data_IF_906117694740
#
_entry.id   IF_906117694740
#
_cell.length_a   1.000
_cell.length_b   1.000
_cell.length_c   1.000
_cell.angle_alpha   90.00
_cell.angle_beta   90.00
_cell.angle_gamma   90.00
#
_symmetry.space_group_name_H-M   'P 1'
#
loop_
_entity.id
_entity.type
_entity.pdbx_description
1 polymer ?
#
# COMPACT_ATOMS: atom_id res chain seq x y z
N UNK A 1 -47.75 -14.82 36.56
CA UNK A 1 -47.81 -14.65 37.70
C UNK A 1 -46.61 -13.80 37.57
N UNK A 2 -47.23 -12.50 38.18
CA UNK A 2 -45.78 -11.26 38.67
C UNK A 2 -44.67 -10.80 37.69
N UNK A 3 -44.56 -10.07 36.47
CA UNK A 3 -44.48 -8.80 36.43
C UNK A 3 -43.42 -8.32 37.28
N UNK A 4 -42.24 -7.95 37.25
CA UNK A 4 -40.95 -6.98 37.41
C UNK A 4 -40.60 -6.31 36.54
N UNK A 5 -40.87 -4.92 36.64
CA UNK A 5 -40.39 -3.64 35.74
C UNK A 5 -39.67 -2.96 36.91
N UNK A 6 -37.91 -2.95 36.23
CA UNK A 6 -37.25 -1.50 36.94
C UNK A 6 -36.87 -0.59 36.22
N UNK A 7 -37.06 0.27 36.88
CA UNK A 7 -36.46 1.87 36.36
C UNK A 7 -35.39 1.93 36.84
N UNK A 8 -34.92 2.39 35.92
CA UNK A 8 -33.63 3.48 36.33
C UNK A 8 -33.52 4.82 35.47
N UNK A 9 -34.07 5.70 36.75
CA UNK A 9 -33.38 7.49 36.45
C UNK A 9 -32.31 7.75 36.22
N UNK A 10 -31.90 8.64 34.98
CA UNK A 10 -31.39 9.44 34.39
C UNK A 10 -31.38 10.79 35.34
N UNK A 11 -29.93 11.04 35.91
CA UNK A 11 -29.37 12.40 36.87
C UNK A 11 -28.83 12.91 35.65
N UNK A 12 -28.66 14.58 34.96
CA UNK A 12 -27.78 14.85 34.74
C UNK A 12 -26.69 15.46 35.17
N UNK A 13 -25.60 16.11 34.78
CA UNK A 13 -24.90 16.46 36.08
C UNK A 13 -24.26 18.37 35.58
N UNK A 14 -24.03 18.76 36.61
CA UNK A 14 -24.16 20.12 36.72
C UNK A 14 -22.81 21.03 36.18
N UNK A 15 -23.53 22.19 35.72
CA UNK A 15 -22.98 23.27 35.39
C UNK A 15 -21.48 24.09 35.36
N UNK A 16 -20.57 23.78 34.82
CA UNK A 16 -19.47 24.98 34.45
C UNK A 16 -19.19 26.27 34.44
N UNK A 17 -18.70 26.99 35.38
CA UNK A 17 -18.59 28.22 35.53
C UNK A 17 -17.49 28.88 34.72
N UNK A 18 -17.57 29.94 33.79
CA UNK A 18 -16.95 30.61 33.54
C UNK A 18 -16.12 31.32 34.40
N UNK A 19 -14.65 31.30 34.08
CA UNK A 19 -13.64 32.36 34.75
C UNK A 19 -12.89 32.73 33.93
N UNK A 20 -13.18 34.08 33.60
CA UNK A 20 -12.57 35.08 33.13
C UNK A 20 -11.73 35.78 33.53
N UNK A 21 -10.18 35.58 33.16
CA UNK A 21 -8.87 36.52 33.68
C UNK A 21 -8.77 37.35 32.30
N UNK A 22 -8.98 38.51 33.48
CA UNK A 22 -8.37 39.93 32.80
C UNK A 22 -7.28 40.47 33.24
N UNK A 23 -5.99 40.40 32.31
CA UNK A 23 -4.82 40.78 32.34
C UNK A 23 -4.73 41.88 31.72
N UNK A 24 -4.29 43.34 32.76
CA UNK A 24 -3.73 43.92 32.23
C UNK A 24 -2.74 44.71 32.33
N UNK A 25 -2.18 45.05 31.14
CA UNK A 25 -0.74 45.23 30.17
C UNK A 25 -0.69 46.51 30.56
N UNK A 26 0.19 47.28 31.70
CA UNK A 26 0.95 48.41 31.51
C UNK A 26 1.83 49.04 30.88
N UNK A 27 1.65 49.79 29.76
CA UNK A 27 2.70 50.77 28.97
C UNK A 27 3.66 51.47 29.35
N UNK A 28 4.91 50.93 29.23
CA UNK A 28 6.23 51.43 29.49
C UNK A 28 6.79 52.32 28.12
N UNK A 29 6.38 53.60 27.94
CA UNK A 29 6.75 54.52 26.90
C UNK A 29 8.68 54.86 26.86
N UNK A 30 9.78 53.92 26.30
CA UNK A 30 10.69 54.61 26.54
C UNK A 30 11.28 55.50 25.22
N UNK A 31 11.16 56.79 25.13
CA UNK A 31 11.78 57.34 24.24
C UNK A 31 13.31 57.89 24.29
N UNK A 32 13.98 56.82 23.38
CA UNK A 32 15.15 57.16 22.70
C UNK A 32 15.26 57.75 21.08
N UNK A 33 16.49 58.92 21.44
CA UNK A 33 16.78 59.45 19.85
C UNK A 33 16.82 58.55 18.93
N UNK A 34 16.10 59.16 17.68
CA UNK A 34 15.93 58.11 16.41
C UNK A 34 17.40 58.40 15.65
N UNK A 35 18.18 57.56 14.77
CA UNK A 35 19.15 57.58 14.53
C UNK A 35 18.48 57.49 12.94
N UNK A 36 18.74 58.67 11.80
CA UNK A 36 18.61 58.01 10.77
C UNK A 36 19.25 57.28 9.97
N UNK A 37 18.36 56.32 9.71
CA UNK A 37 19.30 55.29 8.93
C UNK A 37 19.24 55.44 7.45
N UNK A 38 20.22 55.17 6.51
CA UNK A 38 19.90 55.71 5.24
C UNK A 38 18.99 54.46 4.57
N UNK A 39 18.02 55.39 3.56
CA UNK A 39 16.97 54.57 2.98
C UNK A 39 17.34 53.88 1.67
N UNK A 40 17.39 52.49 2.04
CA UNK A 40 17.66 51.37 0.56
C UNK A 40 17.31 51.70 -0.77
N UNK A 41 17.96 52.27 -2.07
CA UNK A 41 17.51 51.94 -3.20
C UNK A 41 16.38 51.11 -3.68
N UNK A 42 15.49 51.66 -4.32
CA UNK A 42 14.33 50.30 -4.41
C UNK A 42 15.03 49.37 -5.74
N UNK A 43 15.13 47.95 -5.22
CA UNK A 43 15.49 47.04 -5.72
C UNK A 43 14.57 46.79 -6.97
N UNK A 44 14.87 46.86 -8.60
CA UNK A 44 14.40 46.15 -9.67
C UNK A 44 12.97 45.43 -9.68
N UNK A 45 12.38 45.01 -9.99
CA UNK A 45 11.29 43.76 -9.78
C UNK A 45 11.87 42.92 -10.52
N UNK A 46 12.14 41.73 -10.28
CA UNK A 46 12.67 40.65 -10.93
C UNK A 46 10.89 39.97 -10.99
N UNK A 47 11.15 39.89 -12.60
CA UNK A 47 10.22 39.06 -13.22
C UNK A 47 9.87 38.00 -12.28
N UNK A 48 9.09 38.03 -11.65
CA UNK A 48 7.98 36.65 -10.81
C UNK A 48 8.41 35.65 -11.99
N UNK A 49 9.01 34.61 -11.85
CA UNK A 49 8.91 33.43 -12.48
C UNK A 49 7.26 32.62 -12.08
N UNK A 50 5.97 32.86 -13.23
CA UNK A 50 4.71 32.29 -12.90
C UNK A 50 5.01 30.91 -12.80
N UNK A 51 5.09 30.63 -12.09
CA UNK A 51 4.85 28.99 -11.51
C UNK A 51 3.13 28.95 -12.50
N UNK A 52 3.44 28.05 -13.86
CA UNK A 52 2.75 27.87 -14.16
C UNK A 52 2.01 26.44 -13.74
N UNK A 53 0.57 26.99 -13.30
CA UNK A 53 0.22 25.73 -12.44
C UNK A 53 0.25 24.26 -13.50
N UNK A 54 0.79 23.30 -13.07
CA UNK A 54 0.97 22.02 -13.55
C UNK A 54 -0.72 21.23 -13.60
N UNK A 55 -0.74 21.75 -14.49
CA UNK A 55 -2.11 21.38 -14.82
C UNK A 55 -2.67 19.62 -14.09
N UNK A 56 -3.07 19.74 -12.99
CA UNK A 56 -3.72 18.33 -12.54
C UNK A 56 -3.96 17.62 -13.39
N UNK A 57 -3.15 16.68 -13.95
CA UNK A 57 -3.48 15.51 -15.28
C UNK A 57 -4.85 14.57 -14.92
N UNK A 58 -5.98 14.87 -15.48
CA UNK A 58 -7.44 13.84 -15.02
C UNK A 58 -6.93 12.80 -15.02
N UNK A 59 -6.73 12.18 -13.82
CA UNK A 59 -7.48 11.31 -13.81
C UNK A 59 -6.44 9.39 -13.55
N UNK A 60 -5.06 10.41 -13.37
CA UNK A 60 -3.92 9.79 -13.22
C UNK A 60 -3.77 9.00 -11.87
N UNK A 61 -3.77 7.83 -11.24
CA UNK A 61 -3.73 7.58 -10.10
C UNK A 61 -4.39 7.11 -9.18
N UNK A 62 -5.86 7.43 -9.33
CA UNK A 62 -6.84 7.48 -8.50
C UNK A 62 -7.64 6.12 -8.71
N UNK A 63 -7.65 4.58 -8.73
CA UNK A 63 -8.06 3.65 -8.85
C UNK A 63 -7.77 3.04 -7.67
N UNK A 64 -9.56 2.71 -6.94
CA UNK A 64 -9.23 1.92 -6.11
C UNK A 64 -9.85 0.44 -6.24
N UNK A 65 -9.04 -0.72 -6.07
CA UNK A 65 -9.34 -2.17 -6.39
C UNK A 65 -9.79 -2.92 -5.45
N UNK A 66 -10.59 -3.44 -5.54
CA UNK A 66 -11.45 -4.62 -4.71
C UNK A 66 -11.95 -5.75 -5.23
N UNK A 67 -11.42 -7.26 -4.64
CA UNK A 67 -10.42 -7.25 -3.87
C UNK A 67 -8.73 -6.88 -4.57
N UNK A 68 -7.72 -7.28 -3.44
CA UNK A 68 -6.69 -7.05 -3.68
C UNK A 68 -6.05 -8.23 -4.17
N UNK A 69 -6.44 -9.12 -4.26
CA UNK A 69 -5.98 -10.49 -4.71
C UNK A 69 -7.95 -11.68 -4.62
N UNK A 70 -7.66 -12.05 -5.82
CA UNK A 70 -8.31 -13.02 -6.14
C UNK A 70 -7.93 -14.81 -6.40
N UNK A 71 -8.42 -15.66 -5.71
CA UNK A 71 -7.86 -17.07 -5.09
C UNK A 71 -8.88 -17.70 -6.23
N UNK A 72 -8.92 -18.84 -6.84
CA UNK A 72 -9.75 -19.42 -7.95
C UNK A 72 -9.11 -20.75 -7.28
N UNK A 73 -10.15 -21.65 -6.55
CA UNK A 73 -9.81 -23.11 -5.84
C UNK A 73 -10.95 -23.61 -6.09
N UNK A 74 -10.91 -24.92 -5.83
CA UNK A 74 -12.30 -26.15 -5.84
C UNK A 74 -13.07 -26.12 -6.40
N UNK A 75 -14.45 -25.46 -6.04
CA UNK A 75 -15.12 -25.29 -7.12
C UNK A 75 -15.85 -23.92 -7.41
N UNK A 76 -14.39 -22.93 -7.29
CA UNK A 76 -14.56 -21.35 -7.15
C UNK A 76 -14.18 -21.42 -8.73
N UNK A 77 -15.20 -21.03 -9.32
CA UNK A 77 -14.53 -20.89 -10.85
C UNK A 77 -14.35 -19.47 -11.63
N UNK A 78 -15.21 -18.76 -10.79
CA UNK A 78 -15.10 -17.50 -11.25
C UNK A 78 -15.07 -16.43 -9.90
N UNK A 79 -15.04 -15.09 -10.28
CA UNK A 79 -14.78 -14.33 -9.44
C UNK A 79 -14.70 -12.52 -10.03
N UNK A 80 -15.23 -11.67 -9.06
CA UNK A 80 -15.67 -10.15 -9.66
C UNK A 80 -14.53 -9.48 -8.79
N UNK A 81 -13.90 -8.34 -9.77
CA UNK A 81 -13.12 -6.91 -9.06
C UNK A 81 -13.53 -6.37 -9.33
N UNK A 82 -14.21 -5.01 -8.58
CA UNK A 82 -14.75 -3.89 -8.61
C UNK A 82 -13.65 -3.01 -8.66
N UNK A 83 -13.19 -1.95 -9.53
CA UNK A 83 -12.85 -0.54 -9.73
C UNK A 83 -14.01 0.72 -9.49
N UNK A 84 -13.19 1.34 -8.85
CA UNK A 84 -13.63 2.59 -8.17
C UNK A 84 -12.79 3.80 -9.22
N UNK A 85 -13.32 4.54 -9.73
CA UNK A 85 -12.11 5.86 -9.79
C UNK A 85 -13.00 6.95 -8.70
N UNK A 86 -11.85 6.83 -7.78
CA UNK A 86 -12.01 8.05 -6.51
C UNK A 86 -11.02 9.14 -6.93
N UNK A 87 -10.83 9.78 -8.18
CA UNK A 87 -10.87 11.14 -8.28
C UNK A 87 -11.66 12.02 -9.31
N UNK A 88 -11.24 13.11 -9.20
CA UNK A 88 -12.41 13.73 -9.86
C UNK A 88 -12.53 13.63 -11.21
N UNK A 89 -11.89 13.62 -12.19
CA UNK A 89 -12.03 13.23 -13.43
C UNK A 89 -12.01 11.72 -13.88
N UNK A 90 -13.07 11.58 -15.05
CA UNK A 90 -12.88 10.74 -16.15
C UNK A 90 -11.94 9.90 -16.61
N UNK A 91 -11.50 8.87 -15.99
CA UNK A 91 -10.69 7.97 -16.37
C UNK A 91 -10.88 6.72 -16.81
N UNK A 92 -10.00 6.25 -18.15
CA UNK A 92 -10.20 4.80 -19.05
C UNK A 92 -8.74 4.15 -18.52
N UNK A 93 -9.25 2.85 -17.95
CA UNK A 93 -8.44 1.99 -17.72
C UNK A 93 -8.53 0.89 -19.08
N UNK A 94 -6.96 0.31 -19.33
CA UNK A 94 -7.25 -0.79 -20.23
C UNK A 94 -6.82 -1.98 -19.09
N UNK A 95 -7.63 -3.24 -18.87
CA UNK A 95 -7.11 -4.35 -18.23
C UNK A 95 -6.43 -5.06 -19.14
N UNK A 96 -5.02 -5.71 -18.43
CA UNK A 96 -4.32 -6.75 -18.97
C UNK A 96 -3.97 -7.38 -17.71
N UNK A 97 -2.74 -8.63 -18.40
CA UNK A 97 -2.33 -9.75 -17.47
C UNK A 97 -1.09 -9.46 -17.90
N UNK A 98 -0.30 -9.06 -16.66
CA UNK A 98 1.16 -9.20 -16.56
C UNK A 98 1.82 -10.43 -15.42
N UNK A 99 3.22 -10.48 -15.82
CA UNK A 99 3.91 -11.64 -15.06
C UNK A 99 4.49 -10.50 -14.03
N UNK A 100 4.61 -11.31 -12.67
CA UNK A 100 5.69 -10.67 -11.91
C UNK A 100 6.06 -12.00 -10.97
N UNK A 101 7.20 -11.83 -11.18
CA UNK A 101 8.38 -12.60 -9.69
C UNK A 101 8.79 -11.85 -8.86
N UNK A 102 8.56 -12.40 -7.79
CA UNK A 102 9.25 -12.13 -6.27
C UNK A 102 10.21 -12.30 -5.91
N UNK A 103 11.07 -11.33 -5.74
CA UNK A 103 12.48 -11.50 -5.44
C UNK A 103 12.08 -12.17 -4.06
N UNK A 104 13.49 -12.13 -3.31
CA UNK A 104 13.84 -12.70 -1.75
C UNK A 104 13.37 -11.58 -1.03
N UNK A 105 13.73 -10.18 -1.24
CA UNK A 105 13.44 -9.09 -0.68
C UNK A 105 12.02 -8.74 -0.65
N UNK A 106 11.00 -9.81 -1.36
CA UNK A 106 9.43 -9.58 -1.87
C UNK A 106 9.50 -8.66 -2.80
N UNK A 107 10.43 -7.86 -3.43
CA UNK A 107 9.84 -7.00 -4.18
C UNK A 107 9.54 -7.94 -5.75
N UNK A 108 8.13 -7.21 -6.97
CA UNK A 108 8.05 -8.06 -7.73
C UNK A 108 8.59 -7.21 -9.16
N UNK A 109 9.32 -8.44 -9.75
CA UNK A 109 9.83 -7.98 -11.10
C UNK A 109 9.30 -8.23 -12.23
N UNK A 110 8.90 -8.00 -13.25
CA UNK A 110 8.38 -8.15 -14.77
C UNK A 110 9.02 -9.30 -15.13
N UNK A 111 8.49 -10.39 -15.57
CA UNK A 111 8.98 -11.66 -16.57
C UNK A 111 8.11 -11.79 -17.42
N UNK A 112 8.75 -12.39 -18.63
CA UNK A 112 8.11 -12.92 -19.78
C UNK A 112 7.86 -14.47 -19.78
N UNK A 113 8.87 -14.77 -19.29
CA UNK A 113 8.46 -16.84 -19.19
C UNK A 113 8.36 -17.14 -18.25
N UNK A 114 7.35 -17.75 -18.02
CA UNK A 114 7.10 -18.61 -16.36
C UNK A 114 8.49 -19.45 -16.33
N UNK A 115 8.36 -19.34 -14.80
CA UNK A 115 9.47 -20.69 -14.11
C UNK A 115 9.23 -21.72 -13.98
N UNK A 116 10.16 -22.57 -13.59
CA UNK A 116 10.28 -24.26 -13.06
C UNK A 116 8.96 -23.62 -11.62
N UNK A 117 7.88 -24.84 -11.69
CA UNK A 117 6.95 -24.66 -10.50
C UNK A 117 6.45 -23.30 -10.27
N UNK A 118 6.55 -22.05 -11.41
CA UNK A 118 5.56 -20.90 -11.28
C UNK A 118 4.63 -20.83 -12.20
N UNK A 119 3.97 -21.34 -13.34
CA UNK A 119 3.25 -21.49 -13.95
C UNK A 119 2.33 -20.36 -14.40
N UNK A 120 2.41 -19.48 -15.59
CA UNK A 120 1.28 -18.47 -15.68
C UNK A 120 -0.06 -19.03 -15.29
N UNK A 121 -0.99 -18.15 -14.94
CA UNK A 121 -2.30 -18.57 -14.95
C UNK A 121 -3.42 -17.38 -16.24
N UNK A 122 -2.83 -16.79 -16.73
CA UNK A 122 -3.56 -16.05 -17.39
C UNK A 122 -4.28 -16.79 -18.66
N UNK A 123 -3.70 -17.77 -19.18
CA UNK A 123 -3.92 -18.82 -20.72
C UNK A 123 -5.15 -19.38 -20.07
N UNK A 124 -5.40 -19.68 -18.18
CA UNK A 124 -6.62 -20.54 -18.04
C UNK A 124 -7.97 -19.45 -17.95
N UNK A 125 -7.66 -18.19 -17.48
CA UNK A 125 -8.35 -16.84 -17.12
C UNK A 125 -9.18 -15.91 -18.21
N UNK A 126 -10.43 -16.22 -18.33
CA UNK A 126 -11.37 -15.34 -19.33
C UNK A 126 -11.79 -14.44 -18.71
N UNK A 127 -11.76 -13.02 -18.99
CA UNK A 127 -12.07 -11.82 -18.19
C UNK A 127 -12.52 -10.65 -19.34
N UNK A 128 -13.57 -9.81 -19.05
CA UNK A 128 -14.41 -9.04 -19.18
C UNK A 128 -14.82 -7.64 -18.60
N UNK A 129 -15.07 -6.59 -18.45
CA UNK A 129 -13.97 -6.34 -20.32
C UNK A 129 -12.13 -5.87 -20.15
N UNK A 130 -12.28 -5.43 -21.36
CA UNK A 130 -10.80 -5.41 -21.63
C UNK A 130 -10.52 -3.70 -21.56
N UNK A 131 -11.23 -3.01 -21.86
CA UNK A 131 -11.24 -1.81 -21.27
C UNK A 131 -12.45 -0.66 -20.41
N UNK A 132 -12.09 0.19 -19.49
CA UNK A 132 -13.39 0.46 -19.09
C UNK A 132 -13.09 2.08 -18.80
N UNK A 133 -14.11 3.07 -19.02
CA UNK A 133 -14.20 4.14 -18.81
C UNK A 133 -14.82 4.16 -17.85
N UNK A 134 -14.45 5.30 -16.95
CA UNK A 134 -15.12 5.69 -15.27
C UNK A 134 -14.84 6.84 -15.50
N UNK A 135 -16.14 7.41 -14.84
CA UNK A 135 -16.62 8.89 -13.95
C UNK A 135 -16.25 8.73 -12.48
N UNK A 136 -15.95 9.97 -12.47
CA UNK A 136 -15.96 9.83 -10.77
C UNK A 136 -16.67 9.77 -9.69
N UNK A 137 -16.02 8.58 -9.00
CA UNK A 137 -17.06 7.66 -7.95
C UNK A 137 -18.41 7.00 -8.56
N UNK A 138 -17.24 6.47 -9.73
CA UNK A 138 -18.39 5.19 -10.23
C UNK A 138 -17.79 4.27 -10.23
N UNK A 139 -18.39 3.52 -9.88
CA UNK A 139 -17.88 1.34 -9.60
C UNK A 139 -18.48 1.15 -10.89
N UNK A 140 -17.20 0.09 -11.59
CA UNK A 140 -17.58 -1.51 -12.50
C UNK A 140 -16.81 -2.09 -12.10
N UNK A 141 -17.32 -3.57 -12.70
CA UNK A 141 -16.64 -4.93 -12.62
C UNK A 141 -16.11 -5.59 -13.56
N UNK A 142 -14.95 -5.86 -13.35
CA UNK A 142 -14.36 -6.84 -14.06
C UNK A 142 -14.98 -8.38 -13.62
N UNK A 143 -15.13 -8.86 -14.67
CA UNK A 143 -15.90 -10.09 -14.14
C UNK A 143 -14.77 -11.23 -14.74
N UNK A 144 -14.44 -12.49 -13.71
CA UNK A 144 -13.47 -13.80 -14.51
C UNK A 144 -14.00 -15.09 -14.22
N UNK A 145 -13.23 -15.64 -14.80
CA UNK A 145 -13.75 -16.80 -15.20
C UNK A 145 -12.79 -17.69 -15.79
N UNK A 146 -12.44 -19.00 -15.09
CA UNK A 146 -11.65 -19.93 -15.22
C UNK A 146 -11.93 -21.18 -16.15
N UNK A 147 -11.16 -21.67 -16.79
CA UNK A 147 -11.16 -22.60 -17.69
C UNK A 147 -9.80 -23.69 -18.00
N UNK A 148 -10.39 -25.13 -16.94
CA UNK A 148 -9.09 -25.90 -16.28
C UNK A 148 -9.13 -27.16 -17.42
N UNK A 149 -7.96 -27.10 -18.42
CA UNK A 149 -7.71 -28.24 -19.50
C UNK A 149 -7.95 -29.66 -18.47
N UNK A 150 -8.22 -30.90 -18.95
CA UNK A 150 -8.32 -32.04 -18.43
C UNK A 150 -7.44 -32.36 -17.70
N UNK A 151 -6.00 -32.47 -18.43
CA UNK A 151 -4.80 -32.28 -18.55
C UNK A 151 -3.73 -31.13 -17.70
N UNK A 152 -4.49 -30.56 -17.05
CA UNK A 152 -3.74 -29.45 -16.52
C UNK A 152 -2.73 -30.42 -15.05
N UNK A 153 -1.43 -30.19 -14.99
CA UNK A 153 -0.98 -30.42 -13.69
C UNK A 153 -1.74 -29.96 -12.56
N UNK A 154 -1.19 -30.57 -11.22
CA UNK A 154 -1.36 -30.20 -10.06
C UNK A 154 -0.79 -29.35 -9.56
N UNK A 155 -1.02 -27.50 -9.44
CA UNK A 155 -0.26 -26.98 -8.27
C UNK A 155 -0.98 -25.95 -8.37
N UNK A 156 -0.15 -24.75 -8.54
CA UNK A 156 -0.69 -23.33 -8.10
C UNK A 156 -0.02 -22.14 -9.54
N UNK A 157 -1.23 -21.64 -10.29
CA UNK A 157 -1.09 -20.64 -11.47
C UNK A 157 -1.11 -19.50 -11.21
N UNK A 158 -0.48 -18.65 -11.18
CA UNK A 158 -0.21 -17.19 -10.95
C UNK A 158 -0.20 -16.32 -12.34
N UNK A 159 -0.93 -15.34 -12.51
CA UNK A 159 -0.64 -14.36 -13.14
C UNK A 159 -0.91 -12.88 -12.07
N UNK A 160 -0.69 -11.53 -12.98
CA UNK A 160 -1.33 -10.56 -12.08
C UNK A 160 -2.42 -9.90 -13.08
N UNK A 161 -3.34 -9.52 -12.77
CA UNK A 161 -4.33 -8.07 -13.53
C UNK A 161 -3.79 -6.88 -13.42
N UNK A 162 -3.57 -6.38 -14.48
CA UNK A 162 -3.20 -5.25 -14.64
C UNK A 162 -4.44 -4.33 -15.24
N UNK A 163 -4.43 -2.92 -13.89
CA UNK A 163 -5.58 -1.95 -14.71
C UNK A 163 -4.50 -0.45 -14.97
N UNK A 164 -4.12 -0.56 -16.03
CA UNK A 164 -3.32 0.71 -16.85
C UNK A 164 -3.90 1.74 -17.22
N UNK A 165 -3.84 3.08 -16.18
CA UNK A 165 -4.84 4.31 -16.94
C UNK A 165 -4.14 4.49 -18.58
N UNK A 166 -5.15 4.55 -19.12
CA UNK A 166 -4.67 5.52 -21.03
C UNK A 166 -4.43 6.75 -20.89
N UNK A 167 -3.93 7.24 -21.57
CA UNK A 167 -3.64 8.99 -21.28
C UNK A 167 -4.62 9.41 -22.08
N UNK A 168 -5.53 10.37 -21.90
CA UNK A 168 -6.31 11.45 -22.70
C UNK A 168 -5.76 11.83 -24.15
N UNK A 169 -6.65 11.78 -25.29
CA UNK A 169 -5.80 12.04 -26.83
C UNK A 169 -5.26 12.99 -26.74
N UNK A 170 -5.88 14.01 -25.54
CA UNK A 170 -5.47 15.47 -25.77
C UNK A 170 -4.00 15.75 -24.92
N UNK A 171 -3.75 14.50 -24.90
CA UNK A 171 -2.17 14.55 -23.92
C UNK A 171 -1.21 13.88 -24.67
N UNK A 172 -1.25 13.60 -26.03
CA UNK A 172 0.03 13.02 -26.78
C UNK A 172 0.48 14.45 -27.82
N UNK A 173 1.80 13.79 -27.59
CA UNK A 173 2.31 15.27 -28.15
C UNK A 173 1.73 15.36 -29.60
N UNK A 174 1.84 16.39 -29.93
CA UNK A 174 0.64 16.59 -31.44
C UNK A 174 2.17 16.89 -32.02
N UNK A 175 3.23 16.76 -31.47
CA UNK A 175 4.88 16.70 -32.61
C UNK A 175 5.55 15.70 -32.38
N UNK A 176 5.73 14.69 -33.38
CA UNK A 176 6.76 14.29 -32.77
C UNK A 176 8.10 14.84 -33.13
N UNK A 177 9.54 14.23 -32.04
CA UNK A 177 10.87 15.00 -31.79
C UNK A 177 11.28 15.36 -32.87
N UNK A 178 11.20 14.42 -34.18
CA UNK A 178 11.98 14.81 -35.56
C UNK A 178 10.90 15.87 -36.15
N UNK A 179 10.32 16.22 -35.62
CA UNK A 179 9.12 17.59 -36.51
C UNK A 179 9.52 18.61 -35.64
N UNK A 180 9.72 18.83 -34.56
CA UNK A 180 10.37 19.99 -33.84
C UNK A 180 11.84 20.38 -34.04
N UNK A 181 12.48 19.44 -34.61
CA UNK A 181 14.04 20.15 -34.92
C UNK A 181 14.22 20.77 -35.89
N UNK A 182 13.14 20.83 -37.44
CA UNK A 182 13.00 21.67 -37.99
C UNK A 182 12.91 22.94 -38.23
N UNK A 183 12.07 23.25 -37.09
CA UNK A 183 11.67 24.66 -37.47
C UNK A 183 11.81 25.29 -36.07
N UNK A 184 13.22 25.83 -36.79
CA UNK A 184 13.71 27.39 -36.05
C UNK A 184 14.27 27.25 -34.73
N UNK A 185 15.88 27.56 -34.50
CA UNK A 185 16.70 27.46 -33.61
C UNK A 185 16.27 28.52 -32.40
N UNK A 186 15.22 28.74 -32.47
CA UNK A 186 14.99 30.32 -31.33
C UNK A 186 13.36 29.53 -30.52
N UNK A 187 13.23 28.57 -30.84
CA UNK A 187 11.90 27.99 -29.65
C UNK A 187 12.45 27.11 -28.92
N UNK A 188 12.10 27.50 -27.12
CA UNK A 188 12.89 27.07 -26.32
C UNK A 188 12.63 25.42 -26.68
N UNK A 189 13.19 24.26 -25.92
CA UNK A 189 12.76 22.94 -26.35
C UNK A 189 11.68 22.82 -24.84
N UNK A 190 10.47 22.67 -25.22
CA UNK A 190 9.60 22.06 -23.97
C UNK A 190 9.36 20.42 -23.48
N UNK A 191 9.40 19.69 -22.50
CA UNK A 191 9.73 18.44 -22.31
C UNK A 191 7.94 18.38 -21.69
N UNK A 192 7.00 17.84 -21.67
CA UNK A 192 6.13 17.21 -20.94
C UNK A 192 6.41 15.82 -20.55
N UNK A 193 6.06 15.34 -19.41
CA UNK A 193 6.11 14.16 -18.84
C UNK A 193 4.83 13.95 -18.46
N UNK A 194 4.21 12.90 -18.84
CA UNK A 194 2.89 12.31 -18.38
C UNK A 194 3.29 10.55 -17.96
N UNK A 195 3.04 10.78 -16.25
CA UNK A 195 3.23 9.56 -15.89
C UNK A 195 1.43 8.81 -16.25
N UNK A 196 2.04 7.25 -15.95
CA UNK A 196 1.23 6.02 -16.05
C UNK A 196 1.35 5.54 -15.42
N UNK A 197 0.37 5.49 -14.98
CA UNK A 197 -0.29 4.74 -13.42
C UNK A 197 -0.76 3.42 -13.51
N UNK A 198 -0.76 2.35 -13.09
CA UNK A 198 -1.10 0.96 -12.76
C UNK A 198 -1.01 0.62 -11.95
N UNK A 199 -2.44 -0.16 -11.62
CA UNK A 199 -2.58 -1.20 -10.37
C UNK A 199 -2.42 -2.23 -10.51
N UNK A 200 -1.92 -3.37 -10.06
CA UNK A 200 -1.91 -4.66 -10.79
C UNK A 200 -2.54 -5.54 -8.70
N UNK A 201 -3.20 -6.56 -9.16
CA UNK A 201 -3.82 -7.53 -8.58
C UNK A 201 -3.51 -9.11 -8.38
N UNK A 202 -2.58 -9.88 -7.76
CA UNK A 202 -2.26 -11.48 -7.83
C UNK A 202 -3.84 -12.38 -8.87
N UNK A 203 -3.80 -13.04 -9.37
CA UNK A 203 -5.35 -13.86 -9.59
C UNK A 203 -4.11 -15.24 -9.97
N UNK A 204 -4.54 -15.82 -8.72
CA UNK A 204 -4.50 -17.27 -8.41
C UNK A 204 -5.14 -18.49 -8.32
N UNK A 205 -4.99 -19.34 -9.41
CA UNK A 205 -5.41 -20.86 -9.70
C UNK A 205 -4.54 -21.86 -9.22
N UNK A 206 -5.42 -22.60 -8.33
CA UNK A 206 -4.99 -24.17 -7.89
C UNK A 206 -6.04 -24.86 -8.28
N UNK A 207 -5.17 -25.70 -8.36
CA UNK A 207 -5.76 -27.19 -9.13
C UNK A 207 -5.08 -28.52 -8.99
N UNK A 208 -5.82 -29.22 -7.90
CA UNK A 208 -5.36 -30.56 -7.70
C UNK A 208 -5.04 -30.81 -5.93
N UNK A 209 -4.21 -31.02 -5.51
CA UNK A 209 -3.68 -31.09 -4.02
C UNK A 209 -2.66 -30.04 -3.85
N UNK A 210 -2.68 -29.07 -3.27
CA UNK A 210 -1.40 -28.01 -3.33
C UNK A 210 -1.18 -27.62 -1.56
N UNK A 211 -0.54 -28.54 -0.84
CA UNK A 211 -0.22 -28.09 0.46
C UNK A 211 0.76 -27.32 0.23
N UNK A 212 0.78 -26.02 1.37
CA UNK A 212 1.38 -25.30 2.17
C UNK A 212 2.05 -25.25 3.42
N UNK A 213 3.35 -25.46 3.76
CA UNK A 213 3.36 -24.98 4.98
C UNK A 213 4.42 -23.72 5.24
N UNK A 214 4.19 -22.82 6.41
CA UNK A 214 4.97 -21.78 6.49
C UNK A 214 6.29 -21.57 7.62
N UNK A 215 7.12 -21.43 7.76
CA UNK A 215 8.58 -21.23 9.19
C UNK A 215 9.11 -19.94 8.84
N UNK A 216 9.47 -19.67 10.54
CA UNK A 216 9.86 -18.28 10.40
C UNK A 216 10.98 -18.21 11.41
N UNK A 217 12.39 -17.77 10.49
CA UNK A 217 13.55 -18.05 10.62
C UNK A 217 14.37 -17.25 11.02
N UNK A 218 15.89 -16.76 11.53
CA UNK A 218 17.11 -15.98 11.37
C UNK A 218 16.38 -14.53 11.52
N UNK A 219 15.38 -14.53 12.92
CA UNK A 219 14.56 -13.59 13.37
C UNK A 219 15.99 -12.41 13.85
N UNK A 220 15.98 -11.70 13.60
CA UNK A 220 17.18 -10.24 14.44
C UNK A 220 16.42 -8.89 13.97
N UNK A 221 16.96 -8.59 15.36
CA UNK A 221 16.37 -7.62 16.16
C UNK A 221 17.60 -6.24 15.88
N UNK A 222 17.54 -4.98 15.34
CA UNK A 222 17.83 -4.09 15.04
C UNK A 222 17.77 -2.71 15.42
N UNK A 223 18.13 -2.23 16.85
CA UNK A 223 17.67 -1.37 17.15
C UNK A 223 17.66 0.42 16.19
N UNK A 224 16.77 1.21 16.69
CA UNK A 224 16.94 2.56 16.03
C UNK A 224 18.21 3.24 15.71
N UNK A 225 18.73 3.41 14.42
CA UNK A 225 19.84 4.48 14.11
C UNK A 225 18.97 5.60 13.75
N UNK A 226 19.72 7.09 14.31
CA UNK A 226 19.44 8.28 14.13
C UNK A 226 17.87 8.22 14.28
N UNK A 227 17.07 8.82 12.43
CA UNK A 227 15.76 8.71 12.24
C UNK A 227 15.41 7.31 11.71
N UNK A 228 15.86 6.51 11.50
CA UNK A 228 15.81 5.41 11.31
C UNK A 228 15.22 4.13 12.83
N UNK A 229 13.63 3.90 12.67
CA UNK A 229 12.86 2.92 13.43
C UNK A 229 13.50 2.26 13.82
N UNK A 230 13.43 1.12 15.05
CA UNK A 230 13.86 -0.14 15.07
C UNK A 230 12.82 -1.03 14.27
N UNK A 231 13.85 -2.33 13.88
CA UNK A 231 13.27 -2.73 12.89
C UNK A 231 13.89 -4.81 13.43
N UNK A 232 12.88 -5.27 12.89
CA UNK A 232 13.03 -6.90 13.21
C UNK A 232 12.99 -7.15 11.74
N UNK A 233 13.73 -8.05 11.39
CA UNK A 233 14.25 -8.75 10.25
C UNK A 233 14.28 -10.14 10.29
N UNK A 234 13.25 -10.84 9.89
CA UNK A 234 13.21 -12.40 9.97
C UNK A 234 13.04 -13.04 8.76
N UNK A 235 13.18 -14.35 8.30
CA UNK A 235 13.36 -15.61 7.39
C UNK A 235 11.79 -15.62 7.28
N UNK A 236 10.96 -15.65 6.20
CA UNK A 236 9.44 -16.48 5.98
C UNK A 236 9.71 -17.33 5.39
N UNK A 237 10.21 -18.63 5.64
CA UNK A 237 10.00 -19.64 4.72
C UNK A 237 8.70 -20.58 4.43
N UNK A 238 8.61 -20.75 3.33
CA UNK A 238 7.71 -21.57 2.71
C UNK A 238 7.93 -23.10 1.90
N UNK A 239 7.42 -24.21 2.25
CA UNK A 239 7.15 -25.67 1.49
C UNK A 239 6.30 -26.23 1.15
N UNK A 240 6.18 -27.29 -0.62
CA UNK A 240 5.04 -26.98 -0.78
C UNK A 240 4.95 -26.51 -2.20
N UNK A 241 3.56 -26.72 -2.73
CA UNK A 241 3.34 -25.93 -4.03
C UNK A 241 2.23 -25.42 -4.25
N UNK A 242 2.25 -24.67 -3.58
CA UNK A 242 1.40 -23.51 -3.29
C UNK A 242 1.85 -22.40 -2.31
N UNK A 243 2.07 -20.89 -2.79
CA UNK A 243 2.41 -19.54 -2.21
C UNK A 243 1.23 -19.38 -0.49
N UNK A 244 1.95 -19.46 0.35
CA UNK A 244 1.53 -18.66 1.59
C UNK A 244 1.34 -17.38 1.62
N UNK A 245 0.32 -16.36 2.50
CA UNK A 245 -0.13 -15.67 2.29
C UNK A 245 -0.77 -15.33 3.88
N UNK A 246 -0.24 -14.45 4.74
CA UNK A 246 -1.23 -13.89 5.99
C UNK A 246 0.23 -12.67 6.43
N UNK A 247 -0.65 -12.28 7.63
CA UNK A 247 -0.03 -11.86 8.34
C UNK A 247 1.03 -11.57 9.39
N UNK A 248 1.85 -10.57 9.72
CA UNK A 248 3.25 -10.93 10.63
C UNK A 248 2.86 -10.12 11.55
N UNK A 249 2.90 -10.28 12.24
CA UNK A 249 2.44 -9.49 13.72
C UNK A 249 3.83 -9.78 15.10
N UNK A 250 4.67 -8.99 15.31
CA UNK A 250 5.25 -8.82 16.30
C UNK A 250 5.07 -7.75 17.48
N UNK A 251 4.99 -8.87 18.80
CA UNK A 251 5.01 -8.69 20.04
C UNK A 251 6.36 -8.62 20.97
N UNK A 252 6.20 -7.62 21.83
CA UNK A 252 7.30 -7.66 22.90
C UNK A 252 6.64 -8.11 24.16
N UNK A 253 7.36 -9.07 24.63
CA UNK A 253 7.55 -9.45 25.74
C UNK A 253 8.40 -9.20 27.10
N UNK A 254 7.94 -8.36 27.76
CA UNK A 254 9.11 -7.49 28.86
C UNK A 254 9.27 -8.69 29.50
N UNK A 255 10.63 -8.41 30.45
CA UNK A 255 10.77 -9.39 31.24
C UNK A 255 9.37 -9.23 32.67
N UNK A 256 8.95 -8.33 32.79
CA UNK A 256 7.76 -8.10 33.94
C UNK A 256 7.00 -7.16 32.92
N UNK A 257 5.72 -7.32 33.27
CA UNK A 257 4.49 -6.44 32.49
C UNK A 257 3.81 -7.60 31.36
N UNK A 258 3.07 -7.00 30.73
CA UNK A 258 2.22 -7.41 30.10
C UNK A 258 2.88 -7.20 28.61
N UNK A 259 2.46 -8.76 27.21
CA UNK A 259 2.95 -8.33 26.23
C UNK A 259 2.12 -7.21 25.68
N UNK A 260 2.98 -6.23 24.80
CA UNK A 260 2.20 -5.61 23.62
C UNK A 260 2.88 -5.41 22.16
N UNK A 261 2.05 -5.50 21.14
CA UNK A 261 2.23 -5.23 19.81
C UNK A 261 2.60 -4.24 19.92
N UNK A 262 4.21 -4.25 19.16
CA UNK A 262 4.88 -3.50 18.45
C UNK A 262 5.46 -3.32 17.10
N UNK A 263 5.26 -3.85 16.32
CA UNK A 263 4.43 -3.76 15.11
C UNK A 263 3.96 -5.24 14.34
N UNK A 264 3.72 -4.70 12.82
CA UNK A 264 2.34 -5.25 12.18
C UNK A 264 2.79 -5.15 10.63
N UNK A 265 2.85 -6.44 9.79
CA UNK A 265 2.47 -6.12 8.59
C UNK A 265 1.78 -7.38 8.08
N UNK A 266 0.27 -6.68 7.24
CA UNK A 266 -0.66 -7.36 6.97
C UNK A 266 -0.07 -7.59 4.69
N UNK A 267 -0.76 -8.90 5.01
CA UNK A 267 -0.97 -8.71 3.51
C UNK A 267 0.62 -9.58 2.77
N UNK A 268 1.70 -9.96 4.24
CA UNK A 268 2.90 -10.69 3.40
C UNK A 268 2.52 -12.24 2.72
N UNK A 269 3.24 -12.03 1.61
CA UNK A 269 3.02 -13.57 0.58
C UNK A 269 4.87 -13.46 0.39
N UNK A 270 5.00 -14.97 0.48
CA UNK A 270 5.97 -15.83 -0.06
C UNK A 270 5.51 -16.67 -1.13
N UNK A 271 5.64 -15.94 -2.79
CA UNK A 271 5.28 -16.90 -3.91
C UNK A 271 6.37 -18.05 -4.55
N UNK A 272 5.30 -18.95 -4.83
CA UNK A 272 5.85 -20.13 -6.21
C UNK A 272 6.46 -19.14 -6.42
N UNK A 273 8.00 -19.79 -7.13
CA UNK A 273 8.75 -21.30 -6.69
C UNK A 273 9.31 -20.79 -5.77
N UNK A 274 9.73 -18.96 -4.64
CA UNK A 274 10.55 -19.14 -3.78
C UNK A 274 10.07 -19.71 -2.71
N UNK A 275 11.18 -20.52 -1.63
CA UNK A 275 11.11 -21.32 -0.70
C UNK A 275 11.39 -20.23 0.33
N UNK A 276 11.92 -19.20 0.72
CA UNK A 276 11.67 -18.07 1.57
C UNK A 276 11.42 -16.42 1.08
N UNK A 277 11.44 -15.52 1.82
CA UNK A 277 11.25 -14.62 1.66
C UNK A 277 11.71 -13.90 3.09
N UNK A 278 13.08 -12.80 3.05
CA UNK A 278 13.13 -11.76 4.11
C UNK A 278 12.45 -10.46 4.09
N UNK A 279 11.82 -10.68 5.53
CA UNK A 279 10.81 -9.35 5.66
C UNK A 279 11.42 -8.81 6.62
N UNK A 280 10.82 -7.37 6.51
CA UNK A 280 11.93 -6.39 7.85
C UNK A 280 10.25 -5.35 7.83
N UNK A 281 10.01 -5.89 9.36
CA UNK A 281 9.39 -4.82 9.96
C UNK A 281 9.65 -4.10 11.09
N UNK A 282 9.05 -2.55 10.42
CA UNK A 282 9.17 -1.70 11.64
C UNK A 282 8.55 -2.03 12.65
N UNK A 283 9.31 -1.63 13.85
CA UNK A 283 8.58 -0.97 15.23
C UNK A 283 8.35 0.16 15.84
N UNK A 284 7.18 -0.11 16.44
CA UNK A 284 6.44 1.02 16.80
C UNK A 284 6.00 0.66 18.03
N UNK A 285 7.13 0.74 19.24
CA UNK A 285 6.62 0.91 20.81
C UNK A 285 5.94 2.05 20.77
N UNK A 286 5.10 1.94 21.73
CA UNK A 286 4.24 2.77 22.45
C UNK A 286 4.82 3.85 22.84
N UNK A 287 4.74 5.40 23.45
CA UNK A 287 5.27 5.98 24.40
C UNK A 287 5.49 5.44 25.28
N UNK A 288 6.46 5.86 25.63
CA UNK A 288 7.11 5.07 27.17
C UNK A 288 7.68 3.69 27.04
N UNK A 289 7.16 2.83 25.81
CA UNK A 289 8.18 1.34 26.13
C UNK A 289 9.68 1.61 25.26
N UNK A 290 10.43 1.26 26.13
CA UNK A 290 11.94 0.97 25.68
C UNK A 290 11.96 -0.68 25.66
N UNK A 291 12.50 -1.26 24.31
CA UNK A 291 12.07 -2.53 23.62
C UNK A 291 13.92 -2.57 24.34
N UNK A 292 13.99 -3.06 25.98
CA UNK A 292 14.98 -4.37 26.07
C UNK A 292 15.17 -4.82 27.03
N UNK A 293 15.64 -5.72 27.42
CA UNK A 293 15.49 -6.99 28.85
C UNK A 293 14.17 -7.91 28.71
N UNK A 294 13.90 -8.56 27.49
CA UNK A 294 12.93 -9.22 27.17
C UNK A 294 13.30 -10.13 25.85
N UNK A 295 11.83 -10.32 25.32
CA UNK A 295 12.30 -10.63 23.92
C UNK A 295 10.85 -10.16 23.16
N UNK A 296 11.04 -10.50 21.55
CA UNK A 296 10.27 -9.84 20.25
C UNK A 296 9.53 -11.38 20.12
N UNK A 297 8.40 -11.56 20.09
CA UNK A 297 7.65 -13.22 19.75
C UNK A 297 7.15 -12.36 18.30
N UNK A 298 7.74 -13.34 17.56
CA UNK A 298 7.10 -13.13 16.02
C UNK A 298 5.98 -14.14 15.67
N UNK A 299 4.75 -13.84 14.86
CA UNK A 299 3.98 -14.68 14.97
C UNK A 299 3.15 -14.20 13.12
N UNK A 300 3.65 -15.42 12.17
CA UNK A 300 2.83 -15.37 11.04
C UNK A 300 1.42 -15.73 11.04
N UNK A 301 -0.16 -15.00 10.51
CA UNK A 301 -1.12 -15.85 10.82
C UNK A 301 -1.88 -15.65 9.91
N UNK A 302 -2.63 -16.76 9.17
CA UNK A 302 -3.87 -16.12 8.18
C UNK A 302 -4.49 -15.00 8.00
N UNK A 303 -4.58 -13.86 6.84
CA UNK A 303 -4.83 -13.00 6.81
C UNK A 303 -6.10 -12.80 7.33
N UNK A 304 -7.30 -13.52 7.66
CA UNK A 304 -8.37 -13.68 7.88
C UNK A 304 -8.47 -12.89 9.80
N UNK A 305 -9.93 -12.76 9.95
CA UNK A 305 -9.64 -11.71 11.33
C UNK A 305 -9.61 -13.36 12.40
N UNK A 306 -8.81 -12.84 13.15
CA UNK A 306 -8.02 -14.22 14.30
C UNK A 306 -7.66 -15.49 13.12
N UNK A 307 -7.07 -15.37 12.23
CA UNK A 307 -6.21 -16.14 11.81
C UNK A 307 -5.65 -17.30 12.32
N UNK A 308 -5.90 -18.56 11.62
CA UNK A 308 -5.06 -20.17 12.30
C UNK A 308 -3.45 -19.01 11.98
N UNK A 309 -2.38 -19.33 13.08
CA UNK A 309 -1.19 -19.33 13.62
C UNK A 309 -0.60 -20.58 12.80
N UNK A 310 -0.01 -20.36 11.62
CA UNK A 310 1.00 -20.73 10.58
C UNK A 310 2.14 -20.73 11.00
N UNK A 311 3.42 -19.77 11.73
CA UNK A 311 4.48 -20.03 12.33
C UNK A 311 4.98 -18.97 13.04
N UNK A 312 5.67 -19.06 14.10
CA UNK A 312 6.18 -18.39 15.26
C UNK A 312 7.94 -18.70 15.35
N UNK A 313 8.04 -17.41 16.10
CA UNK A 313 9.82 -17.31 16.43
C UNK A 313 9.34 -16.82 17.30
N UNK A 314 11.08 -16.51 18.26
CA UNK A 314 11.42 -15.36 19.25
C UNK A 314 13.24 -14.87 19.29
N UNK A 315 13.24 -13.93 19.58
CA UNK A 315 14.15 -12.87 19.72
C UNK A 315 14.31 -12.20 20.81
N UNK A 316 15.24 -12.75 21.92
CA UNK A 316 15.83 -11.98 22.92
C UNK A 316 16.52 -10.76 22.55
N UNK A 317 16.00 -9.93 23.54
CA UNK A 317 16.41 -8.54 23.23
C UNK A 317 17.73 -8.36 24.42
N UNK A 318 18.62 -7.41 24.10
CA UNK A 318 19.84 -7.41 25.09
C UNK A 318 19.05 -6.86 26.36
#
# INVERSE_FOLDING_TARGET
MKTGFMSISSTPPPDARALAWTMLVALFAFAGPARAQPTPAPAAPVPAATASAAGELPGVGDLLVAPTRVILEGRVRSAEVSLINIGSHTATYRVSFTHLRMTESGELKEIEKPEEGAPFADNLIRYSPREITLESNVAQVVRMQIRLPASLPEGEYRSHLLFRAVPPESAAPERSIEKAVSETAAAGFSVRLIPIYGVSIPVIVRHGSTPATASLAEAVYRPAQGDEPPLLECKLGRSGNQSIYGNLTVKFLPASGTPRVVGVMNGVAVYTPNSFRIVRVPLQPAPGVVLGHGRLQVVFSKAEANGERLAETAVSLP
#
